data_IF_108745554658
#
_entry.id   IF_108745554658
#
_cell.length_a   1.000
_cell.length_b   1.000
_cell.length_c   1.000
_cell.angle_alpha   90.00
_cell.angle_beta   90.00
_cell.angle_gamma   90.00
#
_symmetry.space_group_name_H-M   'P 1'
#
loop_
_entity.id
_entity.type
_entity.pdbx_description
1 polymer ?
#
# COMPACT_ATOMS: atom_id res chain seq x y z
N UNK A 1 -20.44 14.14 8.91
CA UNK A 1 -19.17 15.09 9.63
C UNK A 1 -18.32 15.13 8.11
N UNK A 2 -17.99 16.26 7.38
CA UNK A 2 -17.39 16.65 6.77
C UNK A 2 -17.55 16.42 4.72
N UNK A 3 -18.81 16.44 4.59
CA UNK A 3 -18.60 16.57 2.87
C UNK A 3 -18.05 17.47 2.25
N UNK A 4 -17.08 18.37 2.71
CA UNK A 4 -15.93 19.17 1.93
C UNK A 4 -14.92 18.75 1.00
N UNK A 5 -15.18 19.18 -0.34
CA UNK A 5 -14.76 18.61 -1.28
C UNK A 5 -13.33 19.30 -1.18
N UNK A 6 -12.75 20.26 -0.48
CA UNK A 6 -11.58 20.38 -0.17
C UNK A 6 -10.45 19.27 0.36
N UNK A 7 -11.31 18.46 1.11
CA UNK A 7 -10.61 17.25 1.33
C UNK A 7 -10.38 15.98 0.81
N UNK A 8 -11.25 16.01 -0.42
CA UNK A 8 -10.68 15.38 -1.53
C UNK A 8 -9.54 15.46 -2.13
N UNK A 9 -10.05 17.00 -2.51
CA UNK A 9 -8.64 17.68 -3.42
C UNK A 9 -7.71 17.64 -2.37
N UNK A 10 -7.19 17.66 -1.21
CA UNK A 10 -6.20 17.34 -0.37
C UNK A 10 -5.58 15.91 -0.50
N UNK A 11 -6.46 15.38 0.26
CA UNK A 11 -6.21 13.44 -0.29
C UNK A 11 -5.68 13.69 -1.35
N UNK A 12 -6.23 13.85 -2.63
CA UNK A 12 -5.38 13.52 -4.16
C UNK A 12 -4.01 13.94 -3.88
N UNK A 13 -4.36 15.18 -3.95
CA UNK A 13 -2.64 15.82 -3.57
C UNK A 13 -1.52 15.28 -2.79
N UNK A 14 -1.97 14.90 -1.60
CA UNK A 14 -0.72 13.87 -0.65
C UNK A 14 -0.66 12.72 -1.52
N UNK A 15 -2.06 12.28 -2.23
CA UNK A 15 -1.26 10.70 -2.87
C UNK A 15 -0.59 11.29 -4.16
N UNK A 16 -0.88 11.80 -4.95
CA UNK A 16 0.06 12.54 -5.99
C UNK A 16 1.53 12.77 -5.55
N UNK A 17 1.29 13.54 -4.47
CA UNK A 17 2.74 13.72 -3.89
C UNK A 17 3.59 12.95 -3.33
N UNK A 18 3.36 11.83 -2.54
CA UNK A 18 3.50 11.26 -1.89
C UNK A 18 4.50 9.82 -3.49
N UNK A 19 3.29 10.01 -4.29
CA UNK A 19 3.56 8.76 -5.53
C UNK A 19 5.24 9.76 -6.00
N UNK A 20 4.72 11.14 -6.03
CA UNK A 20 5.93 11.67 -6.57
C UNK A 20 7.31 11.92 -5.95
N UNK A 21 7.30 11.76 -4.38
CA UNK A 21 8.47 11.13 -3.70
C UNK A 21 9.06 10.44 -3.78
N UNK A 22 8.03 9.03 -3.67
CA UNK A 22 8.58 7.67 -3.57
C UNK A 22 9.08 7.29 -5.20
N UNK A 23 8.76 7.65 -6.16
CA UNK A 23 9.44 7.47 -7.56
C UNK A 23 9.97 8.46 -7.68
N UNK A 24 10.18 9.74 -7.67
CA UNK A 24 11.38 10.74 -8.18
C UNK A 24 12.67 10.39 -6.67
N UNK A 25 12.52 10.15 -5.81
CA UNK A 25 13.82 10.58 -5.14
C UNK A 25 14.74 9.54 -4.59
N UNK A 26 13.82 8.10 -4.19
CA UNK A 26 13.99 6.93 -3.89
C UNK A 26 14.70 5.88 -4.77
N UNK A 27 14.88 6.57 -6.28
CA UNK A 27 14.84 5.99 -7.16
C UNK A 27 16.75 5.65 -7.74
N UNK A 28 17.41 5.48 -6.86
CA UNK A 28 19.11 5.22 -6.74
C UNK A 28 19.48 3.85 -6.21
N UNK A 29 18.99 3.55 -5.40
CA UNK A 29 19.69 2.42 -4.88
C UNK A 29 18.75 0.83 -4.55
N UNK A 30 18.96 0.00 -5.83
CA UNK A 30 18.63 -1.42 -5.90
C UNK A 30 19.57 -1.79 -4.66
N UNK A 31 19.07 -1.87 -3.37
CA UNK A 31 19.18 -2.82 -2.39
C UNK A 31 18.48 -3.91 -2.72
N UNK A 32 19.16 -4.96 -2.91
CA UNK A 32 18.27 -6.47 -2.61
C UNK A 32 17.88 -6.92 -1.23
N UNK A 33 16.92 -6.29 -0.56
CA UNK A 33 16.31 -7.01 0.60
C UNK A 33 15.75 -8.29 0.34
N UNK A 34 16.67 -9.23 0.48
CA UNK A 34 16.47 -10.83 0.68
C UNK A 34 15.20 -11.04 0.71
N UNK A 35 14.27 -12.03 0.52
CA UNK A 35 13.12 -12.43 0.71
C UNK A 35 13.09 -12.49 2.26
N UNK A 36 14.05 -13.41 3.09
CA UNK A 36 13.91 -13.43 4.36
C UNK A 36 13.91 -11.81 5.08
N UNK A 37 14.45 -11.39 4.68
CA UNK A 37 15.50 -9.80 5.46
C UNK A 37 13.63 -8.90 5.47
N UNK A 38 12.95 -9.08 4.11
CA UNK A 38 11.79 -8.48 3.99
C UNK A 38 10.76 -9.45 4.53
N UNK A 39 10.46 -10.71 5.23
CA UNK A 39 9.83 -11.45 5.59
C UNK A 39 9.82 -10.87 7.67
N UNK A 40 10.99 -10.61 8.01
CA UNK A 40 11.74 -10.33 8.60
C UNK A 40 10.99 -9.01 9.16
N UNK A 41 11.33 -7.83 8.25
CA UNK A 41 10.50 -6.83 8.39
C UNK A 41 9.23 -6.57 8.32
N UNK A 42 8.68 -7.52 7.35
CA UNK A 42 6.82 -7.53 7.53
C UNK A 42 6.61 -8.02 8.70
N UNK A 43 7.09 -8.83 9.88
CA UNK A 43 6.90 -9.42 11.00
C UNK A 43 7.11 -8.86 12.06
N UNK A 44 8.13 -7.93 11.59
CA UNK A 44 8.21 -6.28 13.06
C UNK A 44 7.14 -5.64 12.29
N UNK A 45 6.88 -5.19 11.55
CA UNK A 45 5.86 -4.31 11.42
C UNK A 45 4.27 -4.43 11.77
N UNK A 46 4.05 -6.04 11.78
CA UNK A 46 2.91 -7.16 12.36
C UNK A 46 2.95 -6.89 13.95
N UNK A 47 4.16 -6.83 14.47
CA UNK A 47 3.99 -6.86 15.38
C UNK A 47 3.60 -5.80 16.34
N UNK A 48 4.43 -4.71 15.91
CA UNK A 48 4.12 -3.41 15.94
C UNK A 48 2.74 -2.98 15.98
N UNK A 49 2.27 -3.30 15.08
CA UNK A 49 0.75 -3.02 15.28
C UNK A 49 -0.04 -3.73 15.69
N UNK A 50 0.23 -5.16 16.05
CA UNK A 50 -0.46 -5.55 17.07
C UNK A 50 -0.17 -5.34 18.50
N UNK A 51 1.35 -4.77 19.00
CA UNK A 51 1.35 -3.65 20.34
C UNK A 51 0.49 -2.41 20.30
N UNK A 52 0.53 -2.21 19.47
CA UNK A 52 -0.50 -0.83 19.37
C UNK A 52 -1.87 -1.17 19.55
N UNK A 53 -2.54 -2.11 18.68
CA UNK A 53 -3.80 -2.50 19.04
C UNK A 53 -3.86 -2.86 20.45
N UNK A 54 -3.52 -4.14 20.84
CA UNK A 54 -3.68 -4.48 22.48
C UNK A 54 -3.17 -2.83 23.28
N UNK A 55 -2.66 -1.74 22.77
CA UNK A 55 -2.32 -0.34 23.81
C UNK A 55 -3.37 0.05 23.38
N UNK A 56 -4.40 -0.10 22.27
CA UNK A 56 -5.54 0.77 22.42
C UNK A 56 -6.55 -0.03 23.25
N UNK A 57 -6.61 -1.32 23.10
CA UNK A 57 -7.55 -2.33 23.62
C UNK A 57 -7.29 -1.83 25.26
N UNK A 58 -6.30 -1.27 26.01
CA UNK A 58 -6.28 -0.96 26.95
C UNK A 58 -6.64 0.71 27.52
N UNK A 59 -6.71 1.69 26.84
CA UNK A 59 -6.63 3.19 26.51
C UNK A 59 -7.78 3.26 26.33
N UNK A 60 -8.55 3.01 25.28
CA UNK A 60 -9.58 3.14 23.95
C UNK A 60 -10.65 2.79 24.17
N UNK A 61 -10.53 1.24 24.61
CA UNK A 61 -10.96 0.29 25.22
C UNK A 61 -11.47 -1.20 23.37
N UNK A 62 -12.48 -1.98 23.59
CA UNK A 62 -12.06 -3.18 23.02
C UNK A 62 -13.04 -2.58 21.25
N UNK A 63 -13.82 -1.79 21.47
CA UNK A 63 -14.31 -1.28 20.47
C UNK A 63 -14.00 -0.33 19.12
N UNK A 64 -12.68 0.18 19.70
CA UNK A 64 -11.66 0.86 19.03
C UNK A 64 -10.76 0.05 17.88
N UNK A 65 -10.60 -0.84 19.38
CA UNK A 65 -9.40 -1.61 19.10
C UNK A 65 -9.64 -2.92 17.86
N UNK A 66 -11.21 -3.10 17.94
CA UNK A 66 -11.59 -3.89 16.64
C UNK A 66 -11.63 -3.66 15.44
N UNK A 67 -11.86 -2.58 15.68
CA UNK A 67 -11.80 -1.14 14.27
C UNK A 67 -10.79 -1.14 13.59
N UNK A 68 -9.44 -1.17 14.56
CA UNK A 68 -8.43 -0.70 14.36
C UNK A 68 -7.71 -1.98 13.84
N UNK A 69 -8.13 -3.30 14.16
CA UNK A 69 -7.30 -3.93 13.86
C UNK A 69 -8.11 -4.85 12.29
N UNK A 70 -9.81 -5.05 12.72
CA UNK A 70 -10.48 -4.91 11.35
C UNK A 70 -10.09 -3.74 10.14
N UNK A 71 -9.63 -3.25 10.66
CA UNK A 71 -8.96 -2.09 9.00
C UNK A 71 -7.77 -2.43 9.03
N UNK A 72 -6.77 -2.65 9.86
CA UNK A 72 -5.69 -3.23 9.85
C UNK A 72 -5.79 -4.64 8.80
N UNK A 73 -6.50 -5.71 8.87
CA UNK A 73 -6.64 -6.92 8.13
C UNK A 73 -7.01 -6.37 6.57
N UNK A 74 -7.90 -5.37 6.95
CA UNK A 74 -8.39 -5.77 5.59
C UNK A 74 -7.79 -4.96 4.30
N UNK A 75 -7.02 -3.68 4.89
CA UNK A 75 -5.62 -2.92 4.22
C UNK A 75 -4.44 -4.19 3.74
N UNK A 76 -4.11 -5.12 5.20
CA UNK A 76 -3.01 -5.97 4.57
C UNK A 76 -3.95 -6.74 3.74
N UNK A 77 -4.82 -7.58 3.68
CA UNK A 77 -5.37 -9.10 2.69
C UNK A 77 -5.54 -8.15 1.24
N UNK A 78 -6.35 -6.94 0.98
CA UNK A 78 -6.06 -6.10 -0.27
C UNK A 78 -4.65 -5.73 -0.70
N UNK A 79 -3.78 -5.60 -0.04
CA UNK A 79 -2.55 -5.30 -0.26
C UNK A 79 -1.66 -7.07 -0.93
N UNK A 80 -1.95 -7.63 0.12
CA UNK A 80 -1.75 -9.36 -0.33
C UNK A 80 -2.40 -9.96 -1.90
N UNK A 81 -3.46 -9.49 -1.75
CA UNK A 81 -4.23 -9.97 -2.92
C UNK A 81 -4.08 -9.19 -4.29
N UNK A 82 -3.38 -8.07 -4.50
CA UNK A 82 -2.25 -7.39 -5.50
C UNK A 82 -0.89 -8.21 -5.58
N UNK A 83 -0.17 -8.26 -4.55
CA UNK A 83 0.79 -8.88 -4.69
C UNK A 83 0.71 -10.64 -5.07
N UNK A 84 0.07 -11.30 -5.29
CA UNK A 84 -0.26 -12.24 -5.49
C UNK A 84 -0.60 -12.08 -7.40
N UNK A 85 -1.55 -10.96 -7.64
CA UNK A 85 -1.68 -11.33 -8.78
C UNK A 85 -0.44 -10.81 -10.16
N UNK A 86 0.43 -9.55 -9.34
CA UNK A 86 1.44 -9.09 -10.00
C UNK A 86 2.47 -10.65 -10.35
N UNK A 87 2.72 -11.64 -9.18
CA UNK A 87 3.75 -12.57 -8.93
C UNK A 87 3.36 -13.42 -9.94
N UNK A 88 2.19 -13.90 -10.14
CA UNK A 88 1.31 -14.72 -11.01
C UNK A 88 1.49 -14.46 -12.52
N UNK A 89 1.04 -12.97 -12.68
CA UNK A 89 1.59 -12.39 -14.52
C UNK A 89 3.30 -12.20 -14.15
N UNK A 90 4.04 -11.80 -13.69
CA UNK A 90 5.86 -12.33 -14.03
C UNK A 90 5.92 -13.59 -13.81
N UNK A 91 5.36 -14.64 -13.36
CA UNK A 91 5.56 -16.06 -13.63
C UNK A 91 5.20 -16.56 -14.84
N UNK A 92 3.94 -16.61 -15.20
CA UNK A 92 3.44 -16.43 -16.47
C UNK A 92 4.59 -16.13 -17.70
N UNK A 93 4.77 -15.06 -17.80
CA UNK A 93 5.81 -13.70 -18.97
C UNK A 93 7.04 -14.32 -18.32
N UNK A 94 7.71 -14.91 -17.32
CA UNK A 94 9.05 -15.61 -16.86
C UNK A 94 9.90 -13.83 -17.15
N UNK A 95 9.21 -12.91 -16.60
CA UNK A 95 10.01 -11.83 -16.24
C UNK A 95 10.63 -11.51 -15.57
N UNK A 96 12.35 -11.43 -16.08
CA UNK A 96 13.44 -11.09 -15.37
C UNK A 96 13.43 -9.90 -14.18
N UNK A 97 13.63 -10.69 -12.70
CA UNK A 97 13.83 -9.88 -11.42
C UNK A 97 14.31 -8.07 -11.82
N UNK A 98 15.12 -7.86 -12.67
CA UNK A 98 15.60 -6.39 -12.92
C UNK A 98 14.59 -5.24 -13.36
N UNK A 99 13.35 -6.20 -14.22
CA UNK A 99 12.36 -5.36 -14.85
C UNK A 99 11.41 -5.33 -14.10
N UNK A 100 10.98 -6.69 -13.29
CA UNK A 100 9.84 -6.74 -12.16
C UNK A 100 9.32 -5.29 -11.61
N UNK A 101 10.73 -4.62 -10.94
CA UNK A 101 10.43 -3.27 -10.42
C UNK A 101 9.81 -1.79 -10.95
N UNK A 102 10.77 -2.33 -12.49
CA UNK A 102 9.81 -1.36 -13.51
C UNK A 102 8.35 -1.50 -14.25
N UNK A 103 8.15 -2.67 -14.46
CA UNK A 103 6.76 -3.12 -14.73
C UNK A 103 5.60 -3.16 -13.64
N UNK A 104 5.80 -3.06 -12.50
CA UNK A 104 5.32 -2.85 -11.13
C UNK A 104 4.87 -1.36 -10.86
N UNK A 105 6.06 -0.34 -11.63
CA UNK A 105 5.92 0.83 -11.30
C UNK A 105 5.07 1.48 -12.25
N UNK A 106 4.93 1.11 -14.07
CA UNK A 106 4.39 1.05 -14.99
C UNK A 106 2.49 0.62 -14.78
N UNK A 107 2.46 -0.27 -13.97
CA UNK A 107 1.40 -1.20 -13.76
C UNK A 107 0.74 0.07 -12.43
N UNK A 108 1.18 -0.05 -11.56
CA UNK A 108 0.58 1.06 -10.44
C UNK A 108 0.29 2.42 -10.86
N UNK A 109 1.16 3.13 -11.49
CA UNK A 109 0.68 4.13 -12.42
C UNK A 109 -0.50 4.40 -13.43
N UNK A 110 -0.36 3.44 -14.15
CA UNK A 110 -1.49 3.46 -15.04
C UNK A 110 -2.69 2.82 -14.27
N UNK A 111 -2.51 1.93 -13.17
CA UNK A 111 -4.19 1.55 -12.77
C UNK A 111 -4.27 2.83 -11.91
N UNK A 112 -3.36 4.07 -11.35
CA UNK A 112 -3.97 4.87 -10.64
C UNK A 112 -4.33 6.35 -11.41
N UNK A 113 -4.13 6.08 -12.88
CA UNK A 113 -4.66 7.14 -14.37
C UNK A 113 -5.49 7.24 -14.42
N UNK A 114 -6.19 5.17 -14.47
CA UNK A 114 -7.47 4.57 -14.64
C UNK A 114 -8.34 4.68 -13.65
N UNK A 115 -8.17 4.62 -12.41
CA UNK A 115 -8.77 4.99 -11.10
C UNK A 115 -9.24 6.54 -11.05
N UNK A 116 -8.38 7.23 -11.11
CA UNK A 116 -8.78 8.74 -11.35
C UNK A 116 -9.34 9.50 -11.79
N UNK A 117 -9.29 8.75 -13.51
CA UNK A 117 -10.27 8.65 -14.50
C UNK A 117 -11.45 8.95 -14.85
N UNK A 118 -11.98 7.21 -13.85
CA UNK A 118 -13.25 6.78 -13.14
C UNK A 118 -13.77 7.66 -12.25
N UNK A 119 -13.12 8.08 -11.41
CA UNK A 119 -13.84 8.95 -10.44
C UNK A 119 -14.16 10.43 -11.08
N UNK A 120 -13.01 11.29 -11.77
CA UNK A 120 -13.81 12.37 -12.67
C UNK A 120 -15.04 12.35 -13.34
N UNK A 121 -14.70 11.09 -14.01
CA UNK A 121 -16.31 10.62 -14.76
C UNK A 121 -17.50 10.12 -14.55
N UNK A 122 -17.16 9.99 -12.96
CA UNK A 122 -18.70 10.26 -12.10
C UNK A 122 -18.90 8.68 -11.68
N UNK A 123 -17.92 7.43 -11.08
CA UNK A 123 -18.21 6.98 -10.36
C UNK A 123 -19.08 7.47 -8.95
#
# INVERSE_FOLDING_TARGET
MATNPWFWILFNLFVIAMLALDLGIFNRKAHRIGVKEAAIWSVVWISLALLFNAGLYHFEGPEIAMQFLGGYLLEKSLSVDNIFVFVMIFTYFATPAEYQHRVLYWGILTALVLRGTMILTGA
#
